data_IF_089810331023
#
_entry.id   IF_089810331023
#
_cell.length_a   1.000
_cell.length_b   1.000
_cell.length_c   1.000
_cell.angle_alpha   90.00
_cell.angle_beta   90.00
_cell.angle_gamma   90.00
#
_symmetry.space_group_name_H-M   'P 1'
#
loop_
_entity.id
_entity.type
_entity.pdbx_description
1 polymer ?
#
# COMPACT_ATOMS: atom_id res chain seq x y z
N UNK A 1 22.75 -68.13 -4.53
CA UNK A 1 22.65 -67.37 -4.50
C UNK A 1 22.13 -66.58 -5.45
N UNK A 2 20.71 -65.57 -4.63
CA UNK A 2 19.96 -64.70 -4.48
C UNK A 2 18.69 -64.27 -4.29
N UNK A 3 18.72 -63.71 -2.75
CA UNK A 3 17.83 -62.56 -1.97
C UNK A 3 16.41 -62.42 -1.98
N UNK A 4 16.16 -62.54 -1.23
CA UNK A 4 14.87 -61.94 -0.82
C UNK A 4 13.97 -60.75 -1.25
N UNK A 5 12.66 -61.01 -1.29
CA UNK A 5 11.32 -60.11 -0.72
C UNK A 5 11.51 -58.44 -1.05
N UNK A 6 10.77 -57.87 -1.93
CA UNK A 6 9.65 -57.32 -1.12
C UNK A 6 8.18 -56.54 -1.89
N UNK A 7 7.08 -56.52 -1.09
CA UNK A 7 5.93 -56.30 -1.97
C UNK A 7 6.01 -54.66 -2.41
N UNK A 8 4.38 -54.85 -3.30
CA UNK A 8 4.01 -53.60 -4.44
C UNK A 8 3.59 -52.53 -3.12
N UNK A 9 4.25 -51.70 -3.67
CA UNK A 9 3.10 -49.72 -2.74
C UNK A 9 2.32 -49.51 -3.66
N UNK A 10 1.44 -49.18 -3.28
CA UNK A 10 0.16 -48.91 -3.95
C UNK A 10 0.13 -47.18 -3.53
N UNK A 11 0.43 -46.87 -5.27
CA UNK A 11 1.12 -45.19 -5.37
C UNK A 11 -0.63 -44.73 -5.00
N UNK A 12 -0.51 -44.31 -3.75
CA UNK A 12 -2.28 -43.34 -3.83
C UNK A 12 -1.63 -42.01 -4.63
N UNK A 13 -2.64 -41.71 -5.77
CA UNK A 13 -2.76 -40.91 -6.69
C UNK A 13 -2.92 -39.20 -5.77
N UNK A 14 -2.06 -38.96 -5.17
CA UNK A 14 -2.71 -37.45 -4.55
C UNK A 14 -3.17 -36.51 -5.54
N UNK A 15 -4.24 -36.29 -5.23
CA UNK A 15 -5.30 -35.58 -5.95
C UNK A 15 -4.09 -34.38 -6.43
N UNK A 16 -4.41 -34.02 -8.00
CA UNK A 16 -4.35 -32.77 -8.43
C UNK A 16 -4.44 -31.51 -7.87
N UNK A 17 -3.61 -30.59 -7.54
CA UNK A 17 -3.89 -29.54 -6.95
C UNK A 17 -4.61 -28.96 -8.06
N UNK A 18 -5.60 -28.24 -7.40
CA UNK A 18 -6.15 -26.54 -8.56
C UNK A 18 -5.48 -25.63 -8.74
N UNK A 19 -4.88 -25.60 -9.81
CA UNK A 19 -4.03 -24.60 -10.65
C UNK A 19 -5.57 -22.96 -9.66
N UNK A 20 -5.01 -22.02 -9.04
CA UNK A 20 -5.51 -20.69 -9.07
C UNK A 20 -5.87 -20.39 -10.14
N UNK A 21 -7.86 -20.20 -10.03
CA UNK A 21 -8.24 -19.83 -11.74
C UNK A 21 -7.50 -18.48 -11.78
N UNK A 22 -7.44 -18.39 -13.53
CA UNK A 22 -7.00 -16.73 -13.78
C UNK A 22 -7.83 -15.86 -13.16
N UNK A 23 -7.64 -15.26 -12.54
CA UNK A 23 -8.59 -14.23 -12.02
C UNK A 23 -8.27 -13.09 -13.40
N UNK A 24 -9.24 -12.87 -13.82
CA UNK A 24 -9.51 -11.98 -14.98
C UNK A 24 -8.96 -10.67 -14.31
N UNK A 25 -7.76 -10.18 -14.84
CA UNK A 25 -7.27 -8.31 -14.50
C UNK A 25 -8.71 -7.27 -15.24
N UNK A 26 -9.95 -7.00 -14.15
CA UNK A 26 -10.71 -5.84 -14.51
C UNK A 26 -9.78 -4.46 -14.31
N UNK A 27 -9.44 -4.13 -14.93
CA UNK A 27 -9.15 -2.41 -15.17
C UNK A 27 -10.64 -2.05 -14.48
N UNK A 28 -11.04 -2.02 -12.95
CA UNK A 28 -11.68 -1.21 -13.02
C UNK A 28 -11.37 0.04 -12.49
N UNK A 29 -11.81 1.01 -13.51
CA UNK A 29 -12.32 2.55 -13.49
C UNK A 29 -13.63 2.56 -13.07
N UNK A 30 -14.28 2.53 -11.89
CA UNK A 30 -15.55 2.61 -11.82
C UNK A 30 -16.12 4.12 -11.40
N UNK A 31 -16.93 5.11 -12.49
CA UNK A 31 -17.04 6.31 -12.56
C UNK A 31 -18.88 6.50 -11.78
N UNK A 32 -19.58 6.73 -10.78
CA UNK A 32 -20.27 6.56 -10.55
C UNK A 32 -21.31 8.27 -11.06
N UNK A 33 -20.16 9.30 -11.76
CA UNK A 33 -21.21 10.13 -11.88
C UNK A 33 -19.78 10.81 -12.95
N UNK A 34 -20.28 11.91 -13.63
CA UNK A 34 -19.76 13.07 -14.31
C UNK A 34 -18.48 13.80 -13.39
N UNK A 35 -18.73 14.20 -12.31
CA UNK A 35 -18.10 14.74 -11.45
C UNK A 35 -16.72 13.79 -10.73
N UNK A 36 -17.13 12.36 -10.81
CA UNK A 36 -15.90 11.83 -10.19
C UNK A 36 -15.03 11.28 -11.65
N UNK A 37 -15.90 11.10 -12.42
CA UNK A 37 -14.88 11.06 -13.94
C UNK A 37 -13.76 12.31 -13.94
N UNK A 38 -14.26 13.52 -13.75
CA UNK A 38 -13.78 14.86 -14.16
C UNK A 38 -12.38 14.59 -13.03
N UNK A 39 -12.84 14.31 -12.04
CA UNK A 39 -12.02 14.25 -10.67
C UNK A 39 -10.56 13.32 -11.03
N UNK A 40 -10.85 12.30 -11.28
CA UNK A 40 -10.59 11.06 -12.03
C UNK A 40 -9.36 11.59 -13.09
N UNK A 41 -9.93 11.81 -14.41
CA UNK A 41 -9.50 12.64 -15.25
C UNK A 41 -8.48 13.43 -15.04
N UNK A 42 -8.81 14.89 -14.05
CA UNK A 42 -7.41 15.32 -13.22
C UNK A 42 -6.30 14.96 -12.64
N UNK A 43 -6.94 14.24 -12.10
CA UNK A 43 -5.59 13.49 -10.92
C UNK A 43 -4.89 12.57 -11.74
N UNK A 44 -5.19 11.58 -13.08
CA UNK A 44 -4.39 11.15 -13.92
C UNK A 44 -3.76 12.28 -14.34
N UNK A 45 -3.99 13.23 -14.88
CA UNK A 45 -3.10 14.08 -16.35
C UNK A 45 -1.97 14.74 -14.94
N UNK A 46 -2.24 15.40 -13.83
CA UNK A 46 -1.47 15.80 -12.84
C UNK A 46 -0.21 14.37 -12.86
N UNK A 47 -0.73 13.40 -12.77
CA UNK A 47 0.35 12.16 -12.02
C UNK A 47 1.63 11.91 -13.70
N UNK A 48 0.84 11.94 -15.03
CA UNK A 48 1.52 12.11 -15.82
C UNK A 48 2.02 12.81 -16.26
N UNK A 49 1.80 14.16 -15.75
CA UNK A 49 2.71 15.51 -16.20
C UNK A 49 3.68 15.25 -15.21
N UNK A 50 3.50 15.19 -14.06
CA UNK A 50 5.18 14.89 -13.03
C UNK A 50 5.34 13.64 -13.22
N UNK A 51 5.75 12.27 -14.24
CA UNK A 51 6.13 11.54 -14.72
C UNK A 51 7.29 11.94 -15.36
N UNK A 52 6.77 13.04 -16.34
CA UNK A 52 6.86 13.24 -17.81
C UNK A 52 8.35 14.21 -18.43
N UNK A 53 8.86 14.77 -17.25
CA UNK A 53 10.05 15.32 -16.81
C UNK A 53 10.89 14.79 -18.24
N UNK A 54 11.27 13.69 -18.12
CA UNK A 54 12.48 12.61 -19.40
C UNK A 54 12.26 12.87 -20.99
N UNK A 55 10.86 13.28 -20.86
CA UNK A 55 10.33 13.27 -22.48
C UNK A 55 9.47 14.54 -22.85
N UNK A 56 9.42 15.54 -21.66
CA UNK A 56 8.79 17.18 -22.26
C UNK A 56 9.84 18.10 -21.54
N UNK A 57 10.90 17.78 -20.78
CA UNK A 57 11.61 18.80 -20.08
C UNK A 57 10.80 19.36 -18.48
N UNK A 58 11.89 19.55 -17.77
CA UNK A 58 11.49 20.29 -16.92
C UNK A 58 11.04 21.79 -16.77
N UNK A 59 10.98 22.61 -17.56
CA UNK A 59 10.64 23.51 -17.97
C UNK A 59 8.91 23.72 -18.06
N UNK A 60 8.59 22.72 -19.34
CA UNK A 60 7.35 22.80 -19.74
C UNK A 60 6.15 21.89 -18.91
N UNK A 61 7.19 20.69 -17.73
CA UNK A 61 6.09 20.43 -17.09
C UNK A 61 5.74 21.20 -15.73
N UNK A 62 6.72 22.34 -15.30
CA UNK A 62 6.56 22.90 -14.32
C UNK A 62 5.01 24.14 -14.64
N UNK A 63 5.16 24.79 -16.19
CA UNK A 63 4.14 25.09 -16.75
C UNK A 63 2.87 24.28 -16.91
N UNK A 64 3.07 23.26 -16.96
CA UNK A 64 2.18 22.53 -17.37
C UNK A 64 1.14 22.24 -15.75
N UNK A 65 1.65 22.09 -14.87
CA UNK A 65 1.80 21.61 -13.20
C UNK A 65 1.06 22.97 -12.72
N UNK A 66 1.47 24.23 -13.03
CA UNK A 66 1.91 25.28 -12.75
C UNK A 66 0.04 26.02 -12.83
N UNK A 67 -0.39 25.55 -13.77
CA UNK A 67 -1.98 25.96 -14.16
C UNK A 67 -2.75 24.93 -13.43
N UNK A 68 -2.64 23.58 -12.75
CA UNK A 68 -3.03 22.77 -12.08
C UNK A 68 -3.00 22.60 -10.81
N UNK A 69 -2.29 23.16 -10.24
CA UNK A 69 -2.03 23.69 -8.66
C UNK A 69 -2.23 24.96 -8.50
N UNK A 70 -2.87 24.90 -7.20
CA UNK A 70 -3.47 26.29 -6.52
C UNK A 70 -2.16 26.90 -6.37
N UNK A 71 -2.01 27.94 -5.81
CA UNK A 71 -0.79 29.15 -5.51
C UNK A 71 -0.54 28.62 -3.96
N UNK A 72 -1.93 28.22 -3.12
CA UNK A 72 -1.48 27.81 -1.65
C UNK A 72 -2.09 26.42 -1.69
N UNK A 73 -2.13 26.04 -2.62
CA UNK A 73 -1.35 24.31 -2.15
C UNK A 73 -0.88 23.70 -1.11
N UNK A 74 -0.94 22.79 -0.85
CA UNK A 74 -0.55 22.16 0.52
C UNK A 74 0.14 21.09 0.06
N UNK A 75 1.38 20.22 0.03
CA UNK A 75 1.75 18.88 0.37
C UNK A 75 2.14 18.27 1.80
N UNK A 76 1.20 17.23 2.03
CA UNK A 76 1.16 16.79 3.03
C UNK A 76 2.48 15.70 3.04
N UNK A 77 3.36 15.77 4.13
CA UNK A 77 4.49 14.75 4.06
C UNK A 77 3.68 13.85 5.02
N UNK A 78 4.36 12.53 4.46
CA UNK A 78 3.94 10.90 4.95
C UNK A 78 5.20 10.68 6.12
N UNK A 79 5.69 11.85 7.13
CA UNK A 79 6.53 11.79 7.90
C UNK A 79 7.02 10.40 8.23
N UNK A 80 7.29 9.89 6.88
CA UNK A 80 8.41 8.64 6.73
C UNK A 80 9.80 9.26 6.16
N UNK A 81 9.10 9.95 5.13
CA UNK A 81 10.60 10.94 4.03
C UNK A 81 10.69 12.11 3.99
N UNK A 82 9.69 12.63 3.74
CA UNK A 82 8.76 14.23 3.94
C UNK A 82 8.59 14.39 5.10
N UNK A 83 9.54 15.06 6.52
CA UNK A 83 9.10 15.09 7.43
C UNK A 83 8.38 16.78 7.55
N UNK A 84 7.93 17.53 6.73
CA UNK A 84 7.47 18.34 6.96
C UNK A 84 6.52 19.03 5.35
N UNK A 85 5.35 19.53 5.66
CA UNK A 85 4.69 19.54 4.98
C UNK A 85 5.25 20.71 3.71
N UNK A 86 4.94 20.79 2.79
CA UNK A 86 5.49 21.59 1.13
C UNK A 86 4.08 23.00 1.44
N UNK A 87 4.52 24.06 1.57
CA UNK A 87 3.42 25.01 1.61
C UNK A 87 3.03 25.85 0.53
N UNK A 88 2.83 26.31 -0.66
CA UNK A 88 2.57 27.01 -2.17
C UNK A 88 3.13 26.00 -3.06
N UNK A 89 3.03 26.73 -3.97
CA UNK A 89 2.78 26.22 -5.62
C UNK A 89 4.36 26.16 -5.79
N UNK A 90 5.24 27.19 -5.20
CA UNK A 90 6.58 27.32 -5.53
C UNK A 90 7.35 26.31 -5.18
N UNK A 91 6.96 25.91 -3.77
CA UNK A 91 7.72 24.36 -2.40
C UNK A 91 7.63 23.09 -3.57
N UNK A 92 6.40 23.54 -3.79
CA UNK A 92 5.66 22.09 -4.39
C UNK A 92 6.95 22.08 -5.87
N UNK A 93 7.00 22.69 -6.83
CA UNK A 93 8.13 23.13 -7.70
C UNK A 93 9.36 22.46 -7.41
N UNK A 94 9.90 23.60 -6.58
CA UNK A 94 11.13 23.09 -6.25
C UNK A 94 11.78 21.51 -5.46
N UNK A 95 10.45 21.11 -5.41
CA UNK A 95 10.46 19.47 -4.86
C UNK A 95 10.82 18.79 -5.70
N UNK A 96 9.77 19.20 -6.93
CA UNK A 96 9.76 18.23 -7.98
C UNK A 96 11.44 18.22 -8.71
N UNK A 97 11.53 19.43 -8.87
CA UNK A 97 12.91 20.12 -9.58
C UNK A 97 13.84 19.14 -8.26
N UNK A 98 14.13 19.06 -7.36
CA UNK A 98 14.75 18.45 -6.34
C UNK A 98 14.43 16.64 -6.60
N UNK A 99 13.68 16.44 -6.96
CA UNK A 99 13.32 14.61 -6.66
C UNK A 99 13.72 14.47 -8.39
N UNK A 100 13.14 14.97 -9.49
CA UNK A 100 13.90 14.62 -11.17
C UNK A 100 15.77 15.42 -10.81
N UNK A 101 16.15 15.61 -10.10
CA UNK A 101 17.64 15.89 -10.23
C UNK A 101 18.49 14.37 -9.45
N UNK A 102 17.97 14.16 -8.55
CA UNK A 102 18.56 12.59 -7.65
C UNK A 102 17.68 11.76 -8.39
N UNK A 103 16.33 11.66 -9.35
CA UNK A 103 16.16 10.31 -10.14
C UNK A 103 15.23 10.90 -11.12
N UNK A 104 16.26 9.92 -11.62
CA UNK A 104 15.48 9.56 -13.33
C UNK A 104 14.19 8.67 -13.44
N UNK A 105 13.39 9.10 -13.61
CA UNK A 105 11.62 8.53 -13.70
C UNK A 105 11.78 7.67 -15.19
N UNK A 106 12.50 6.31 -14.88
CA UNK A 106 12.36 5.26 -15.88
C UNK A 106 10.84 4.92 -16.53
N UNK A 107 9.80 4.46 -15.57
CA UNK A 107 8.57 4.33 -15.60
C UNK A 107 7.78 5.58 -14.24
N UNK A 108 7.02 5.58 -14.84
CA UNK A 108 5.62 6.43 -13.51
C UNK A 108 4.61 6.95 -14.40
N UNK A 109 3.55 5.89 -13.63
CA UNK A 109 2.43 5.48 -14.20
C UNK A 109 1.23 5.34 -13.64
N UNK A 110 0.33 6.06 -14.04
CA UNK A 110 -1.05 5.64 -12.83
C UNK A 110 -1.48 4.38 -13.12
N UNK A 111 -1.46 2.99 -12.67
CA UNK A 111 -2.26 2.33 -12.53
C UNK A 111 -3.86 1.64 -12.16
N UNK A 112 -4.32 2.63 -11.00
CA UNK A 112 -5.45 2.82 -10.60
C UNK A 112 -5.82 3.93 -10.67
N UNK A 113 -7.24 4.80 -10.58
CA UNK A 113 -7.61 5.96 -10.27
C UNK A 113 -9.24 5.99 -9.35
N UNK A 114 -9.09 6.27 -8.19
CA UNK A 114 -10.62 6.09 -8.19
C UNK A 114 -11.01 8.04 -7.24
N UNK A 115 -12.43 8.19 -7.28
CA UNK A 115 -13.02 9.31 -6.46
C UNK A 115 -14.07 9.57 -5.51
N UNK A 116 -13.81 10.85 -4.18
CA UNK A 116 -14.78 10.80 -4.01
C UNK A 116 -15.23 12.20 -4.31
N UNK A 117 -16.26 12.65 -4.73
CA UNK A 117 -16.80 13.84 -5.06
C UNK A 117 -17.80 14.47 -4.03
N UNK A 118 -17.92 13.71 -2.90
CA UNK A 118 -18.31 14.52 -1.52
C UNK A 118 -17.22 15.74 -1.14
N UNK A 119 -15.98 15.15 -0.96
CA UNK A 119 -15.06 15.49 -0.39
C UNK A 119 -13.95 16.56 -1.85
N UNK A 120 -14.59 16.15 -3.25
CA UNK A 120 -13.47 16.77 -4.61
C UNK A 120 -12.51 16.14 -4.42
N UNK A 121 -12.08 14.95 -4.08
CA UNK A 121 -10.95 14.14 -3.92
C UNK A 121 -10.62 12.86 -4.53
N UNK A 122 -9.80 12.46 -5.09
CA UNK A 122 -9.18 11.61 -5.77
C UNK A 122 -7.86 10.92 -5.34
N UNK A 123 -7.85 9.51 -5.97
CA UNK A 123 -7.08 8.60 -5.23
C UNK A 123 -6.30 7.86 -6.41
N UNK A 124 -5.12 8.40 -6.50
CA UNK A 124 -4.44 7.96 -7.50
C UNK A 124 -2.99 6.45 -7.05
N UNK A 125 -3.26 5.39 -7.91
CA UNK A 125 -2.16 4.25 -7.63
C UNK A 125 -0.95 4.58 -8.89
N UNK A 126 0.33 4.53 -8.30
CA UNK A 126 1.19 4.66 -9.29
C UNK A 126 2.28 3.95 -9.17
N UNK A 127 2.32 2.93 -10.29
CA UNK A 127 3.65 2.33 -10.39
C UNK A 127 4.92 3.43 -10.50
N UNK A 128 6.15 3.01 -9.93
CA UNK A 128 7.50 3.70 -10.63
C UNK A 128 8.58 3.24 -10.78
N UNK A 129 9.33 3.10 -11.55
CA UNK A 129 10.72 2.62 -12.20
C UNK A 129 11.73 3.93 -11.59
N UNK A 130 12.50 4.33 -10.68
CA UNK A 130 13.61 5.11 -10.64
C UNK A 130 14.96 4.68 -10.56
N UNK A 131 16.31 5.69 -11.70
CA UNK A 131 16.85 5.09 -11.55
C UNK A 131 18.24 6.59 -10.52
N UNK A 132 18.66 5.95 -9.87
CA UNK A 132 19.55 7.40 -8.73
C UNK A 132 20.68 7.71 -9.90
N UNK A 133 20.69 9.01 -10.17
CA UNK A 133 21.55 9.76 -11.04
C UNK A 133 22.09 10.96 -10.28
N UNK A 134 21.44 11.10 -9.08
CA UNK A 134 22.27 12.56 -8.57
C UNK A 134 22.48 11.59 -6.78
N UNK A 135 23.07 13.52 -6.35
CA UNK A 135 23.52 12.80 -5.07
C UNK A 135 22.22 12.68 -3.92
N UNK A 136 21.96 11.41 -3.18
CA UNK A 136 21.19 11.63 -2.34
C UNK A 136 21.11 12.13 -0.51
N UNK A 137 22.34 12.62 -0.49
CA UNK A 137 23.17 13.44 0.23
C UNK A 137 23.81 14.54 -0.30
N UNK A 138 24.47 15.39 0.33
CA UNK A 138 25.34 16.36 -0.22
C UNK A 138 26.59 15.96 -0.14
N UNK A 139 27.68 15.93 -0.95
CA UNK A 139 29.06 15.12 -1.38
C UNK A 139 29.03 13.93 -1.60
N UNK A 140 27.68 13.55 -2.02
CA UNK A 140 27.57 11.90 -1.79
C UNK A 140 27.63 11.33 -3.59
N UNK A 141 28.45 10.45 -3.94
CA UNK A 141 28.53 10.02 -5.38
C UNK A 141 26.71 9.38 -5.39
N UNK A 142 26.09 9.87 -6.83
CA UNK A 142 24.80 8.97 -7.34
C UNK A 142 25.59 7.39 -7.31
N UNK A 143 23.86 6.61 -6.59
CA UNK A 143 24.22 4.97 -6.63
C UNK A 143 24.59 4.32 -8.04
N UNK A 144 23.91 5.19 -9.19
CA UNK A 144 23.17 4.45 -9.78
C UNK A 144 22.03 3.46 -10.24
N UNK A 145 21.62 2.59 -8.96
CA UNK A 145 21.24 1.77 -8.85
C UNK A 145 19.05 2.21 -9.75
N UNK A 146 18.61 0.99 -9.85
CA UNK A 146 17.70 1.57 -9.99
C UNK A 146 16.39 0.84 -9.07
N UNK A 147 15.66 1.66 -8.22
CA UNK A 147 14.56 0.93 -7.68
C UNK A 147 13.10 1.33 -8.34
N UNK A 148 12.48 0.28 -7.16
CA UNK A 148 11.36 -0.37 -8.28
C UNK A 148 9.98 0.05 -7.11
N UNK A 149 8.71 0.91 -7.19
CA UNK A 149 8.01 0.05 -6.20
C UNK A 149 6.21 1.28 -6.93
N UNK A 150 5.41 1.30 -6.23
CA UNK A 150 4.48 1.44 -5.75
C UNK A 150 3.98 2.88 -5.00
N UNK A 151 3.23 3.59 -5.27
CA UNK A 151 2.60 5.25 -4.41
C UNK A 151 1.23 5.16 -4.57
N UNK A 152 0.21 5.20 -3.56
CA UNK A 152 -0.97 6.07 -3.45
C UNK A 152 -0.82 7.39 -3.09
N UNK A 153 -1.74 8.41 -4.13
CA UNK A 153 -1.67 9.60 -4.28
C UNK A 153 -2.91 9.49 -3.88
N UNK A 154 -3.67 10.87 -2.52
CA UNK A 154 -4.98 11.35 -2.49
C UNK A 154 -4.57 13.03 -2.63
N UNK A 155 -5.17 13.27 -4.02
CA UNK A 155 -5.39 14.64 -4.63
C UNK A 155 -6.58 15.18 -4.25
N UNK A 156 -6.82 16.67 -3.64
CA UNK A 156 -8.31 16.88 -2.89
C UNK A 156 -8.14 18.44 -4.06
N UNK A 157 -9.00 18.94 -4.95
CA UNK A 157 -9.16 19.75 -5.88
C UNK A 157 -10.52 20.78 -5.49
N UNK A 158 -9.88 21.73 -5.77
CA UNK A 158 -10.90 23.19 -5.31
C UNK A 158 -12.18 22.96 -5.97
N UNK A 159 -13.46 22.91 -5.64
CA UNK A 159 -14.80 22.80 -6.58
C UNK A 159 -15.04 23.50 -7.39
N UNK A 160 -14.36 24.92 -7.08
CA UNK A 160 -14.76 25.71 -8.72
C UNK A 160 -14.14 25.98 -9.74
N UNK A 161 -12.68 25.73 -9.04
CA UNK A 161 -11.10 26.02 -10.17
C UNK A 161 -10.90 24.92 -10.39
N UNK A 162 -11.25 23.80 -9.80
CA UNK A 162 -10.67 22.69 -10.20
C UNK A 162 -9.04 22.19 -9.73
N UNK A 163 -8.74 23.35 -9.40
CA UNK A 163 -6.72 22.78 -9.04
C UNK A 163 -6.82 22.50 -8.09
N UNK A 164 -5.76 21.46 -7.69
CA UNK A 164 -5.61 20.91 -6.77
C UNK A 164 -4.83 22.44 -5.43
N UNK A 165 -5.70 21.48 -4.56
CA UNK A 165 -5.81 22.17 -3.03
C UNK A 165 -4.61 21.78 -2.28
N UNK A 166 -4.94 20.33 -2.12
CA UNK A 166 -3.73 19.45 -1.09
C UNK A 166 -3.70 18.24 -2.05
N UNK A 167 -1.98 17.63 -1.63
CA UNK A 167 -2.02 16.62 -2.71
C UNK A 167 -0.57 15.60 -1.23
N UNK A 168 -1.59 14.34 -0.57
CA UNK A 168 -0.46 13.35 0.12
C UNK A 168 -0.46 12.64 -0.36
N UNK A 169 1.08 11.92 -0.36
CA UNK A 169 1.49 10.63 -1.17
C UNK A 169 2.31 9.37 -0.02
N UNK A 170 1.66 8.36 -0.29
CA UNK A 170 2.46 7.40 0.51
C UNK A 170 3.31 6.39 -0.64
N UNK A 171 4.62 6.39 -0.23
CA UNK A 171 4.87 5.72 -1.28
C UNK A 171 5.90 4.79 -0.76
N UNK A 172 6.59 3.47 -1.08
CA UNK A 172 7.53 2.37 -1.10
C UNK A 172 8.98 3.32 -1.01
N UNK A 173 9.80 2.77 -0.10
CA UNK A 173 10.85 3.43 -0.05
C UNK A 173 12.07 2.65 -1.05
N UNK A 174 12.93 3.40 -1.71
CA UNK A 174 14.05 3.53 -2.55
C UNK A 174 14.97 2.09 -2.26
N UNK A 175 16.07 1.35 -2.53
CA UNK A 175 16.49 1.11 -2.30
C UNK A 175 17.67 1.86 -0.97
N UNK A 176 18.10 2.89 -1.64
CA UNK A 176 19.45 3.42 -1.05
C UNK A 176 18.25 3.96 0.34
N UNK A 177 17.08 5.15 0.34
CA UNK A 177 16.01 4.98 1.52
C UNK A 177 15.70 4.23 2.94
N UNK A 178 16.03 2.93 1.94
CA UNK A 178 15.56 1.78 2.89
C UNK A 178 17.08 1.54 3.54
N UNK A 179 18.34 1.42 3.38
CA UNK A 179 19.36 1.33 3.82
C UNK A 179 19.88 2.48 4.71
N UNK A 180 18.97 3.59 4.16
CA UNK A 180 19.62 5.04 5.52
C UNK A 180 18.82 5.26 6.58
N UNK A 181 17.22 4.68 6.26
CA UNK A 181 16.10 4.82 7.49
C UNK A 181 15.90 3.81 8.06
N UNK A 182 16.62 2.53 7.91
CA UNK A 182 16.28 1.39 8.18
C UNK A 182 17.51 0.59 9.04
N UNK A 183 17.09 0.10 10.38
CA UNK A 183 18.60 -0.30 11.42
C UNK A 183 19.50 -1.02 10.56
N UNK A 184 20.40 -1.90 10.77
CA UNK A 184 21.45 -2.16 10.17
C UNK A 184 20.41 -3.76 9.95
N UNK A 185 20.84 -4.36 9.25
CA UNK A 185 20.28 -6.02 9.04
C UNK A 185 18.43 -5.96 9.17
N UNK A 186 17.95 -5.34 9.84
CA UNK A 186 16.22 -4.69 9.09
C UNK A 186 16.01 -5.41 7.58
N UNK A 187 15.33 -6.27 7.63
CA UNK A 187 14.71 -6.69 6.39
C UNK A 187 13.54 -6.62 6.10
N UNK A 188 13.06 -5.31 5.24
CA UNK A 188 12.24 -4.44 4.79
C UNK A 188 12.02 -5.16 3.31
N UNK A 189 10.76 -6.18 3.28
CA UNK A 189 10.30 -6.44 1.89
C UNK A 189 9.44 -6.10 1.35
N UNK A 190 9.23 -5.07 0.78
CA UNK A 190 8.36 -4.42 -0.23
C UNK A 190 7.32 -5.00 -1.13
N UNK A 191 5.86 -4.92 -1.43
CA UNK A 191 5.30 -5.67 -2.47
C UNK A 191 6.18 -5.39 -3.87
N UNK A 192 6.65 -6.44 -4.69
CA UNK A 192 7.29 -6.10 -6.04
C UNK A 192 5.82 -6.07 -6.89
N UNK A 193 5.49 -4.73 -7.05
CA UNK A 193 3.99 -4.38 -7.59
C UNK A 193 4.43 -5.00 -8.98
N UNK A 194 5.79 -4.66 -10.00
CA UNK A 194 5.63 -5.31 -10.66
C UNK A 194 5.83 -6.75 -11.43
N UNK A 195 6.44 -7.47 -10.41
CA UNK A 195 6.36 -8.93 -11.24
C UNK A 195 5.08 -9.73 -10.04
N UNK A 196 4.43 -9.21 -9.10
CA UNK A 196 3.04 -9.76 -8.31
C UNK A 196 1.79 -9.28 -8.73
N UNK A 197 1.70 -7.66 -8.97
CA UNK A 197 0.74 -7.03 -8.75
C UNK A 197 0.35 -7.01 -10.25
N UNK A 198 1.00 -6.23 -11.00
CA UNK A 198 0.79 -5.71 -12.81
C UNK A 198 0.49 -7.12 -13.39
N UNK A 199 1.24 -7.59 -13.29
CA UNK A 199 0.99 -9.05 -14.53
C UNK A 199 -0.54 -9.36 -14.16
N UNK A 200 -0.97 -9.92 -12.81
CA UNK A 200 -2.44 -9.74 -12.59
C UNK A 200 -3.26 -8.67 -12.46
N UNK A 201 -3.28 -7.75 -12.96
CA UNK A 201 -3.66 -6.54 -13.44
C UNK A 201 -3.63 -6.92 -15.01
N UNK A 202 -3.30 -7.11 -15.76
CA UNK A 202 -2.87 -7.41 -17.37
C UNK A 202 -2.03 -6.65 -17.93
N UNK A 203 -1.31 -6.03 -16.88
CA UNK A 203 -0.32 -4.79 -17.64
C UNK A 203 0.92 -5.50 -18.88
N UNK A 204 0.83 -5.10 -19.60
CA UNK A 204 1.69 -5.17 -20.73
C UNK A 204 0.70 -6.03 -21.96
N UNK A 205 -0.13 -6.71 -21.65
CA UNK A 205 -1.30 -7.17 -22.75
C UNK A 205 -2.44 -5.82 -23.08
N UNK A 206 -2.54 -5.11 -21.98
CA UNK A 206 -3.31 -3.96 -22.39
C UNK A 206 -2.96 -2.98 -22.79
N UNK A 207 -2.12 -2.67 -23.23
CA UNK A 207 -1.33 -1.06 -24.05
C UNK A 207 -2.19 -1.38 -25.57
N UNK A 208 -2.71 -2.66 -25.82
CA UNK A 208 -3.33 -2.30 -27.15
C UNK A 208 -5.01 -2.79 -27.25
N UNK A 209 -5.64 -2.54 -25.90
CA UNK A 209 -6.97 -1.96 -25.94
C UNK A 209 -7.92 -1.30 -25.61
N UNK A 210 -7.95 -0.19 -26.14
CA UNK A 210 -9.14 1.47 -25.72
C UNK A 210 -10.48 0.64 -24.94
N UNK A 211 -10.44 -0.21 -24.68
CA UNK A 211 -11.81 -0.87 -24.08
C UNK A 211 -12.42 -0.05 -22.93
N UNK A 212 -12.99 0.67 -22.86
CA UNK A 212 -13.52 1.78 -21.83
C UNK A 212 -14.36 1.17 -20.85
N UNK A 213 -13.63 0.89 -19.46
CA UNK A 213 -13.88 -0.18 -18.43
C UNK A 213 -15.21 0.14 -18.49
N UNK A 214 -15.90 -0.65 -17.59
CA UNK A 214 -17.06 -0.62 -17.37
C UNK A 214 -17.66 0.32 -16.30
N UNK A 215 -18.37 1.41 -16.79
CA UNK A 215 -18.67 1.93 -15.73
C UNK A 215 -19.50 1.45 -14.70
N UNK A 216 -19.44 1.38 -13.36
CA UNK A 216 -20.01 0.92 -12.29
C UNK A 216 -21.44 1.39 -12.38
N UNK A 217 -22.36 1.15 -11.87
CA UNK A 217 -23.87 1.29 -11.98
C UNK A 217 -23.51 1.62 -10.30
N UNK A 218 -24.63 2.83 -9.86
CA UNK A 218 -24.73 3.08 -9.02
C UNK A 218 -25.11 2.20 -7.40
N UNK A 219 -25.26 0.92 -7.90
CA UNK A 219 -25.85 -0.39 -6.86
C UNK A 219 -24.38 -1.02 -6.79
N UNK A 220 -23.54 -1.55 -7.82
CA UNK A 220 -22.13 -1.50 -7.56
C UNK A 220 -21.53 -1.27 -6.83
N UNK A 221 -21.37 0.21 -6.86
CA UNK A 221 -20.52 1.67 -6.28
C UNK A 221 -21.14 1.50 -4.70
N UNK A 222 -22.69 1.48 -4.50
CA UNK A 222 -22.96 1.12 -2.71
C UNK A 222 -22.29 -0.03 -2.25
N UNK A 223 -22.31 -1.53 -2.96
CA UNK A 223 -21.73 -2.33 -2.39
C UNK A 223 -20.34 -2.51 -2.32
N UNK A 224 -19.69 -1.98 -3.40
CA UNK A 224 -18.36 -1.81 -3.11
C UNK A 224 -18.27 -0.83 -1.42
N UNK A 225 -19.05 0.63 -2.13
CA UNK A 225 -18.73 1.50 -0.53
C UNK A 225 -18.92 0.49 0.61
N UNK A 226 -19.97 -0.36 0.91
CA UNK A 226 -20.74 -1.20 2.35
C UNK A 226 -19.39 -2.00 2.30
N UNK A 227 -18.65 -3.05 1.35
CA UNK A 227 -17.22 -3.73 1.51
C UNK A 227 -16.55 -3.47 2.23
N UNK A 228 -16.18 -2.27 2.12
CA UNK A 228 -15.05 -1.56 2.29
C UNK A 228 -15.59 -0.86 4.05
N UNK A 229 -16.58 -0.26 3.94
CA UNK A 229 -16.79 -0.14 5.49
C UNK A 229 -17.13 -0.92 6.24
N UNK A 230 -17.13 -1.95 6.02
CA UNK A 230 -17.12 -3.45 6.97
C UNK A 230 -15.75 -4.23 7.50
N UNK A 231 -15.27 -3.88 5.82
CA UNK A 231 -13.72 -4.24 6.15
C UNK A 231 -13.07 -3.34 7.26
N UNK A 232 -13.16 -2.27 6.80
CA UNK A 232 -12.55 -0.82 8.36
C UNK A 232 -13.09 -1.39 9.64
N UNK A 233 -14.11 -1.39 9.45
CA UNK A 233 -14.72 -1.94 10.91
C UNK A 233 -14.29 -3.16 11.56
N UNK A 234 -14.20 -4.10 10.81
CA UNK A 234 -13.43 -5.60 11.32
C UNK A 234 -11.95 -4.67 12.21
N UNK A 235 -11.49 -3.61 11.58
CA UNK A 235 -9.79 -3.64 12.93
C UNK A 235 -10.06 -2.87 14.29
N UNK A 236 -11.37 -2.76 14.49
CA UNK A 236 -12.06 -2.25 15.90
C UNK A 236 -12.09 -3.36 16.90
N UNK A 237 -11.30 -3.69 18.01
CA UNK A 237 -11.19 -4.35 18.77
C UNK A 237 -12.32 -5.09 19.36
N UNK A 238 -13.89 -4.38 18.91
CA UNK A 238 -14.87 -5.18 19.54
C UNK A 238 -15.60 -5.89 17.99
N UNK A 239 -14.67 -5.73 17.14
CA UNK A 239 -16.01 -5.87 15.69
C UNK A 239 -16.13 -7.38 15.43
N UNK A 240 -17.27 -7.74 15.09
CA UNK A 240 -17.54 -9.24 14.70
C UNK A 240 -16.76 -9.46 13.29
N UNK A 241 -15.70 -9.93 13.46
CA UNK A 241 -15.03 -11.31 12.35
C UNK A 241 -15.66 -11.87 11.03
N UNK A 242 -16.93 -12.40 11.62
CA UNK A 242 -17.80 -13.25 10.72
C UNK A 242 -18.26 -12.37 9.89
N UNK A 243 -18.23 -10.80 9.47
CA UNK A 243 -17.90 -9.92 8.89
C UNK A 243 -17.85 -10.07 7.36
N UNK A 244 -16.11 -10.57 7.97
CA UNK A 244 -15.11 -10.63 6.59
C UNK A 244 -15.41 -11.58 5.82
N UNK A 245 -16.32 -12.92 6.19
CA UNK A 245 -17.27 -13.85 5.07
C UNK A 245 -17.80 -13.19 4.02
N UNK A 246 -17.95 -12.17 4.24
CA UNK A 246 -19.05 -11.47 3.65
C UNK A 246 -18.49 -10.52 2.17
N UNK A 247 -17.49 -9.85 2.63
CA UNK A 247 -17.50 -8.82 1.79
C UNK A 247 -15.61 -9.02 1.76
N UNK A 248 -14.62 -10.02 1.85
CA UNK A 248 -13.19 -10.61 1.31
C UNK A 248 -13.97 -11.72 0.20
N UNK A 249 -12.95 -11.80 -0.91
CA UNK A 249 -12.85 -12.83 -1.33
C UNK A 249 -11.95 -14.14 -1.02
N UNK A 250 -12.36 -15.37 -0.91
CA UNK A 250 -11.19 -16.48 -0.31
C UNK A 250 -10.00 -15.94 -0.95
N UNK A 251 -9.72 -15.67 -2.33
CA UNK A 251 -8.70 -15.26 -3.09
C UNK A 251 -7.97 -13.89 -2.61
N UNK A 252 -8.59 -13.10 -1.85
CA UNK A 252 -7.99 -11.73 -0.97
C UNK A 252 -6.26 -11.78 -0.97
N UNK A 253 -5.46 -11.27 -2.01
CA UNK A 253 -3.83 -10.57 -1.35
C UNK A 253 -4.17 -9.28 -0.99
N UNK A 254 -3.65 -9.15 0.61
CA UNK A 254 -3.08 -7.72 0.66
C UNK A 254 -1.70 -7.97 0.60
N UNK A 255 -1.25 -6.80 -0.10
CA UNK A 255 0.56 -6.81 -0.16
C UNK A 255 0.37 -5.53 0.95
N UNK A 256 1.67 -5.74 1.39
CA UNK A 256 2.87 -5.02 2.14
C UNK A 256 3.77 -3.82 1.32
N UNK A 257 2.77 -2.44 1.15
CA UNK A 257 3.68 -1.50 0.38
C UNK A 257 4.94 -1.29 0.99
N UNK A 258 4.82 -0.87 2.71
CA UNK A 258 6.27 -0.67 3.02
C UNK A 258 7.19 -2.11 3.29
N UNK A 259 6.85 -3.39 3.11
CA UNK A 259 7.47 -4.17 3.67
C UNK A 259 7.79 -4.42 5.25
N UNK A 260 7.45 -3.90 5.81
CA UNK A 260 7.60 -3.61 7.54
C UNK A 260 6.61 -5.19 8.44
N UNK A 261 5.47 -5.34 7.49
CA UNK A 261 4.63 -6.36 8.81
C UNK A 261 5.86 -7.67 8.82
N UNK A 262 6.21 -8.00 8.30
CA UNK A 262 7.11 -9.36 8.28
C UNK A 262 8.41 -9.31 9.31
N UNK A 263 8.69 -8.25 9.43
CA UNK A 263 10.27 -7.70 10.62
C UNK A 263 10.25 -8.66 11.65
N UNK A 264 8.46 -8.66 12.00
CA UNK A 264 8.56 -9.28 13.33
C UNK A 264 8.30 -10.45 13.68
N UNK A 265 7.74 -11.51 12.85
CA UNK A 265 7.27 -12.85 13.76
C UNK A 265 6.92 -14.42 12.49
N UNK A 266 7.41 -14.24 11.55
CA UNK A 266 7.54 -15.55 10.77
C UNK A 266 8.63 -15.76 9.67
N UNK A 267 9.19 -16.89 9.70
CA UNK A 267 9.78 -17.43 8.91
C UNK A 267 9.36 -16.99 7.58
N UNK A 268 9.93 -16.03 6.86
CA UNK A 268 9.83 -16.01 5.31
C UNK A 268 9.29 -17.44 4.37
N UNK A 269 8.21 -17.15 3.54
CA UNK A 269 8.05 -18.05 2.51
C UNK A 269 9.14 -17.49 1.37
N UNK A 270 10.23 -17.78 1.10
CA UNK A 270 10.81 -16.90 -0.25
C UNK A 270 9.82 -16.55 -0.99
N UNK A 271 10.07 -14.98 -1.53
CA UNK A 271 9.83 -14.03 -2.49
C UNK A 271 8.36 -13.30 -2.34
N UNK A 272 8.19 -13.59 -1.33
CA UNK A 272 6.34 -12.50 -1.39
C UNK A 272 6.29 -11.57 -0.47
N UNK A 273 6.75 -10.39 -0.56
CA UNK A 273 5.71 -9.80 0.22
C UNK A 273 4.41 -9.49 0.29
N UNK A 274 3.51 -10.12 0.53
CA UNK A 274 1.98 -10.42 0.89
C UNK A 274 1.77 -10.45 2.37
N UNK A 275 0.71 -9.26 2.64
CA UNK A 275 0.89 -9.33 4.28
C UNK A 275 -0.17 -10.42 4.88
N UNK A 276 -1.40 -10.94 3.95
CA UNK A 276 -2.26 -11.61 3.91
C UNK A 276 -2.66 -12.39 2.84
N UNK A 277 -2.30 -13.86 2.88
CA UNK A 277 -3.41 -14.43 1.89
C UNK A 277 -4.17 -15.04 2.26
N UNK A 278 -5.22 -14.44 1.42
CA UNK A 278 -6.58 -15.28 1.95
C UNK A 278 -7.36 -14.51 2.93
N UNK A 279 -8.88 -14.92 3.27
CA UNK A 279 -9.75 -14.46 4.09
C UNK A 279 -9.27 -15.00 5.47
N UNK A 280 -8.88 -16.01 5.48
CA UNK A 280 -8.52 -16.64 6.87
C UNK A 280 -7.41 -16.24 7.27
N UNK A 281 -6.42 -15.91 6.93
CA UNK A 281 -4.91 -15.10 6.79
C UNK A 281 -5.47 -13.80 7.50
N UNK A 282 -6.97 -12.83 6.71
CA UNK A 282 -6.86 -11.38 7.34
C UNK A 282 -7.39 -11.91 8.39
N UNK A 283 -8.35 -12.90 8.65
CA UNK A 283 -9.06 -13.19 10.02
C UNK A 283 -8.17 -13.04 11.02
N UNK A 284 -7.11 -14.27 10.70
CA UNK A 284 -6.15 -14.46 11.91
C UNK A 284 -5.18 -13.11 11.64
N UNK A 285 -5.08 -12.38 11.24
CA UNK A 285 -4.11 -11.06 11.07
C UNK A 285 -4.98 -9.84 12.38
N UNK A 286 -5.79 -9.69 11.73
CA UNK A 286 -6.93 -8.88 13.23
C UNK A 286 -7.43 -9.29 14.28
N UNK A 287 -7.60 -10.61 14.14
CA UNK A 287 -7.64 -11.65 15.18
C UNK A 287 -6.52 -10.83 16.32
N UNK A 288 -5.45 -11.51 15.95
CA UNK A 288 -4.41 -11.18 16.68
C UNK A 288 -4.10 -9.76 16.85
N UNK A 289 -4.21 -8.73 16.19
CA UNK A 289 -4.59 -7.95 16.78
C UNK A 289 -5.23 -7.40 17.80
N UNK A 290 -6.27 -7.94 17.72
CA UNK A 290 -7.65 -7.38 18.57
C UNK A 290 -6.82 -8.11 20.19
N UNK A 291 -6.35 -9.47 20.49
CA UNK A 291 -5.91 -9.91 21.51
C UNK A 291 -4.68 -8.92 21.89
N UNK A 292 -3.85 -9.07 21.29
CA UNK A 292 -2.39 -7.61 21.99
C UNK A 292 -2.78 -6.58 21.88
N UNK A 293 -4.11 -5.49 21.20
CA UNK A 293 -4.60 -4.58 21.93
C UNK A 293 -5.53 -4.56 23.19
N UNK A 294 -6.37 -5.61 23.46
CA UNK A 294 -7.07 -6.16 24.39
C UNK A 294 -6.54 -6.28 25.39
N UNK A 295 -5.23 -7.42 25.33
CA UNK A 295 -4.79 -7.17 26.43
C UNK A 295 -3.69 -6.18 27.06
N UNK A 296 -3.03 -5.60 26.14
CA UNK A 296 -2.57 -3.85 26.51
C UNK A 296 -3.21 -3.14 27.17
N UNK A 297 -4.77 -2.80 27.06
CA UNK A 297 -5.58 -2.21 27.20
C UNK A 297 -6.88 -2.72 28.51
N UNK A 298 -6.62 -3.95 28.83
CA UNK A 298 -6.87 -4.55 29.73
C UNK A 298 -5.71 -4.58 31.22
N UNK A 299 -4.27 -4.97 30.74
CA UNK A 299 -3.06 -4.03 31.22
C UNK A 299 -3.19 -2.59 31.76
N UNK A 300 -3.11 -1.72 30.86
CA UNK A 300 -3.69 -0.73 31.19
C UNK A 300 -4.76 -0.06 32.49
N UNK A 301 -5.83 -0.83 31.58
CA UNK A 301 -7.12 -1.08 32.71
C UNK A 301 -7.12 -1.05 34.09
N UNK A 302 -6.46 -2.54 34.40
CA UNK A 302 -5.86 -2.88 35.41
C UNK A 302 -4.82 -2.38 36.33
N UNK A 303 -3.67 -1.61 35.49
CA UNK A 303 -2.89 -0.63 36.04
C UNK A 303 -3.68 0.61 36.62
N UNK A 304 -4.64 1.56 36.10
CA UNK A 304 -4.96 2.55 36.32
C UNK A 304 -6.20 2.17 36.86
N UNK A 305 -7.50 1.58 37.48
CA UNK A 305 -8.23 1.03 38.45
C UNK A 305 -7.77 0.47 39.64
N UNK A 306 -7.60 0.82 40.68
CA UNK A 306 -7.29 0.54 41.87
C UNK A 306 -8.50 -0.91 42.42
N UNK A 307 -9.77 -0.83 42.19
CA UNK A 307 -10.60 -2.03 42.29
C UNK A 307 -10.51 -3.06 41.83
N UNK A 308 -9.68 -2.71 40.80
CA UNK A 308 -9.29 -4.48 39.92
C UNK A 308 -8.04 -4.93 41.11
N UNK A 309 -7.08 -4.69 41.80
CA UNK A 309 -5.74 -4.59 42.13
C UNK A 309 -6.38 -5.53 43.09
N UNK A 310 -7.33 -5.33 43.84
CA UNK A 310 -7.69 -6.20 44.84
C UNK A 310 -8.30 -8.11 44.44
N UNK A 311 -8.97 -8.08 43.38
CA UNK A 311 -9.31 -9.70 43.25
C UNK A 311 -7.88 -10.53 42.83
N UNK A 312 -6.64 -10.30 42.66
CA UNK A 312 -5.71 -10.88 42.24
C UNK A 312 -4.83 -11.82 43.40
N UNK A 313 -5.12 -10.87 44.72
CA UNK A 313 -4.44 -11.33 45.80
C UNK A 313 -4.71 -12.37 46.75
N UNK A 314 -5.31 -13.90 46.13
CA UNK A 314 -5.27 -14.60 47.15
C UNK A 314 -4.69 -16.14 45.63
N UNK A 315 -3.46 -16.03 45.50
CA UNK A 315 -2.77 -17.51 45.50
C UNK A 315 -1.28 -16.76 44.91
N UNK A 316 -0.59 -16.84 46.05
CA UNK A 316 0.99 -16.94 45.98
C UNK A 316 1.12 -18.74 46.60
N UNK A 317 1.75 -19.08 45.47
CA UNK A 317 3.37 -19.42 45.57
C UNK A 317 4.17 -19.05 44.71
N UNK A 318 5.01 -18.70 44.97
CA UNK A 318 6.68 -19.09 44.78
C UNK A 318 7.71 -18.54 43.57
N UNK A 319 7.63 -17.46 43.22
CA UNK A 319 8.89 -17.05 42.18
C UNK A 319 10.11 -16.75 42.95
N UNK A 320 10.74 -17.40 43.12
CA UNK A 320 12.21 -16.83 44.18
C UNK A 320 12.78 -16.64 42.69
N UNK A 321 13.31 -15.27 42.53
CA UNK A 321 14.82 -14.05 41.74
C UNK A 321 14.73 -14.59 40.72
N UNK A 322 14.78 -13.50 39.96
CA UNK A 322 16.37 -12.81 39.62
C UNK A 322 15.84 -12.68 37.94
N UNK A 323 15.84 -11.23 37.90
CA UNK A 323 16.19 -10.72 36.50
C UNK A 323 16.85 -9.11 36.68
N UNK A 324 17.81 -8.69 37.24
CA UNK A 324 18.58 -7.27 36.79
C UNK A 324 18.56 -7.36 35.40
N UNK A 325 18.47 -5.65 35.72
CA UNK A 325 17.88 -5.06 34.12
C UNK A 325 19.05 -5.28 33.17
#
# INVERSE_FOLDING_TARGET
MQTLAQPVRSVTRLARSSRPGRTTAVRTMAFVNSKQEQLCGQARQFVETWGSVASKGMDAVKQELGEMIADECTFKADRVLYTKDLKGKQAIMQALEREHAKYEHKTYYPVAVAADDTHNTAFVGVAWEYKNVGPLKEGAQPSGNTSRGFSIKQLTFHPRSGKLTESRVNRQMTAEEQQELLAPGAKCQPADVFGDVLPKLGWGAQQASEQNPPVADAEFAERMSSSLKTWVQCWSSDADLDQLNKVLDPALMAYDAYGLHHAANKPQREGHAISMMGRDDARAAIEGLHKKFTDRNKLLASAVNPDQRVSDTIAAPALSRGLCF
#
